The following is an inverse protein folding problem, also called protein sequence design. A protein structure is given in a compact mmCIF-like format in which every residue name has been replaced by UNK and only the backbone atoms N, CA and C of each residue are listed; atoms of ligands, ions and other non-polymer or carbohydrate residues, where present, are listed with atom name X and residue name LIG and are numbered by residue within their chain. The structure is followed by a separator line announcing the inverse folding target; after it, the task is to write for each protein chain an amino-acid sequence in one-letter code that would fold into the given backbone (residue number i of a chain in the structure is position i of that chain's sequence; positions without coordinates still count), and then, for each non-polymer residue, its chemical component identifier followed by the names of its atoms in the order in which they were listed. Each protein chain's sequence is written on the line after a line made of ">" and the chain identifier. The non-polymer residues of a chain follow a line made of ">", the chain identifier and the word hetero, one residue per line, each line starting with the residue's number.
data_IF_074630283953
#
_entry.id   IF_074630283953
#
_cell.length_a   1.000
_cell.length_b   1.000
_cell.length_c   1.000
_cell.angle_alpha   90.00
_cell.angle_beta   90.00
_cell.angle_gamma   90.00
#
_symmetry.space_group_name_H-M   'P 1'
#
loop_
_entity.id
_entity.type
_entity.pdbx_description
1 polymer ?
#
# COMPACT_ATOMS: atom_id res chain seq x y z
N UNK A 1 -12.40 -12.94 8.99
CA UNK A 1 -11.59 -12.50 10.13
C UNK A 1 -12.31 -11.93 11.21
N UNK A 2 -12.32 -12.39 12.56
CA UNK A 2 -12.91 -11.59 13.34
C UNK A 2 -12.74 -9.82 13.52
N UNK A 3 -13.25 -8.82 13.92
CA UNK A 3 -13.64 -7.59 14.21
C UNK A 3 -12.42 -7.37 14.89
N UNK A 4 -12.04 -8.23 15.80
CA UNK A 4 -10.57 -7.56 16.60
C UNK A 4 -9.69 -8.37 15.98
N UNK A 5 -8.99 -9.35 15.05
CA UNK A 5 -8.18 -9.42 14.06
C UNK A 5 -7.95 -8.41 13.34
N UNK A 6 -9.33 -7.95 12.47
CA UNK A 6 -8.54 -7.02 11.72
C UNK A 6 -8.20 -5.58 11.78
N UNK A 7 -8.35 -5.18 13.45
CA UNK A 7 -8.05 -4.18 14.17
C UNK A 7 -6.03 -4.53 14.96
N UNK A 8 -6.31 -5.66 15.07
CA UNK A 8 -4.68 -6.06 15.09
C UNK A 8 -3.75 -5.65 13.65
N UNK A 9 -4.07 -6.71 13.14
CA UNK A 9 -3.50 -6.24 11.72
C UNK A 9 -3.62 -4.84 11.59
N UNK A 10 -4.78 -3.96 11.31
CA UNK A 10 -4.49 -2.46 11.23
C UNK A 10 -3.36 -2.17 12.29
N UNK A 11 -3.66 -2.00 13.10
CA UNK A 11 -2.21 -1.48 14.42
C UNK A 11 -1.24 -1.86 14.07
N UNK A 12 -0.80 -3.35 13.67
CA UNK A 12 0.49 -4.06 12.99
C UNK A 12 1.22 -2.82 12.11
N UNK A 13 -0.03 -2.90 10.86
CA UNK A 13 0.84 -1.92 10.03
C UNK A 13 1.15 -0.17 10.11
N UNK A 14 0.34 -0.32 10.91
CA UNK A 14 0.57 1.00 11.39
C UNK A 14 1.72 1.61 12.27
N UNK A 15 2.28 0.72 12.81
CA UNK A 15 3.45 0.35 13.56
C UNK A 15 4.47 0.05 12.92
N UNK A 16 4.41 -1.13 11.80
CA UNK A 16 5.52 -1.17 10.97
C UNK A 16 5.73 -0.14 10.39
N UNK A 17 5.28 0.57 9.41
CA UNK A 17 5.20 1.49 8.51
C UNK A 17 5.49 3.02 9.32
N UNK A 18 5.78 3.27 10.42
CA UNK A 18 6.00 4.35 11.21
C UNK A 18 7.93 3.80 11.81
N UNK A 19 8.28 2.67 11.50
CA UNK A 19 9.71 2.35 11.50
C UNK A 19 10.51 3.23 10.27
N UNK A 20 11.62 3.86 10.83
CA UNK A 20 12.50 4.25 9.70
C UNK A 20 12.83 3.07 8.58
N UNK A 21 12.60 1.64 8.77
CA UNK A 21 12.99 0.96 7.07
C UNK A 21 11.50 1.01 6.61
N UNK A 22 10.24 0.84 7.56
CA UNK A 22 8.92 1.05 7.19
C UNK A 22 8.33 2.38 5.71
N UNK A 23 9.16 3.47 6.58
CA UNK A 23 9.20 4.30 5.63
C UNK A 23 9.49 4.39 4.71
N UNK A 24 10.80 3.78 4.26
CA UNK A 24 11.52 3.60 3.01
C UNK A 24 10.92 2.43 2.46
N UNK A 25 10.58 1.40 2.76
CA UNK A 25 9.41 0.44 2.10
C UNK A 25 8.44 0.81 1.66
N UNK A 26 7.83 2.09 2.41
CA UNK A 26 6.48 2.44 1.61
C UNK A 26 6.85 3.52 0.34
N UNK A 27 7.69 4.37 0.66
CA UNK A 27 8.16 5.11 0.11
C UNK A 27 8.84 4.53 -1.81
N UNK A 28 9.24 3.39 -1.28
CA UNK A 28 9.55 2.30 -2.53
C UNK A 28 8.66 1.46 -3.50
N UNK A 29 7.63 1.69 -2.34
CA UNK A 29 6.13 0.88 -3.76
C UNK A 29 5.28 1.97 -3.64
N UNK A 30 5.71 3.18 -2.90
CA UNK A 30 4.56 4.06 -4.13
C UNK A 30 5.26 4.94 -5.26
N UNK A 31 6.66 4.71 -5.42
CA UNK A 31 7.69 4.67 -6.44
C UNK A 31 7.41 3.83 -7.98
N UNK A 32 7.43 2.82 -7.58
CA UNK A 32 6.81 1.61 -7.94
C UNK A 32 5.76 1.53 -9.12
N UNK A 33 5.00 1.95 -8.41
CA UNK A 33 3.84 1.85 -8.30
C UNK A 33 2.68 3.23 -8.80
N UNK A 34 2.39 4.42 -8.27
CA UNK A 34 2.12 5.56 -8.46
C UNK A 34 3.07 6.58 -9.35
N UNK A 35 4.37 6.69 -9.54
CA UNK A 35 5.21 7.22 -9.83
C UNK A 35 5.57 6.95 -11.16
N UNK A 36 5.13 5.41 -11.76
CA UNK A 36 5.47 5.21 -12.98
C UNK A 36 5.04 5.60 -14.09
N UNK A 37 5.58 5.82 -14.98
CA UNK A 37 5.14 6.82 -16.13
C UNK A 37 5.25 5.42 -17.21
N UNK A 38 4.29 5.44 -18.31
CA UNK A 38 3.82 4.29 -19.33
C UNK A 38 3.80 4.59 -19.93
N UNK A 39 5.01 4.85 -21.50
CA UNK A 39 5.15 4.80 -22.65
C UNK A 39 3.79 4.78 -23.32
N UNK A 40 3.65 5.44 -24.82
CA UNK A 40 2.35 5.18 -25.47
C UNK A 40 1.76 3.44 -26.22
N UNK A 41 2.60 2.74 -26.47
CA UNK A 41 3.13 1.53 -26.47
C UNK A 41 2.68 0.39 -25.49
N UNK A 42 2.29 0.65 -24.33
CA UNK A 42 1.92 -0.21 -23.40
C UNK A 42 0.60 -0.56 -23.23
N UNK A 43 0.99 -2.43 -23.10
CA UNK A 43 -0.12 -2.99 -23.47
C UNK A 43 -1.27 -2.65 -22.47
N UNK A 44 -2.71 -3.28 -22.48
CA UNK A 44 -3.40 -2.91 -21.80
C UNK A 44 -3.43 -4.27 -20.69
N UNK A 45 -3.18 -4.92 -21.18
CA UNK A 45 -2.35 -6.12 -19.93
C UNK A 45 -1.37 -5.48 -19.01
N UNK A 46 -0.49 -4.97 -19.52
CA UNK A 46 0.49 -4.41 -18.80
C UNK A 46 -0.14 -3.06 -17.69
N UNK A 47 -0.80 -2.17 -18.21
CA UNK A 47 -2.03 -1.23 -17.64
C UNK A 47 -2.73 -2.02 -16.73
N UNK A 48 -3.37 -2.79 -16.63
CA UNK A 48 -4.08 -3.54 -15.68
C UNK A 48 -3.37 -4.27 -14.71
N UNK A 49 -2.08 -4.88 -15.00
CA UNK A 49 -1.61 -5.04 -14.14
C UNK A 49 -0.68 -4.30 -12.97
N UNK A 50 -0.78 -3.04 -13.93
CA UNK A 50 -0.04 -1.96 -13.08
C UNK A 50 -1.11 -1.14 -11.97
N UNK A 51 -2.47 -1.21 -12.50
CA UNK A 51 -3.42 -0.87 -11.66
C UNK A 51 -3.92 -2.11 -10.70
N UNK A 52 -4.05 -3.26 -10.91
CA UNK A 52 -3.55 -4.32 -9.28
C UNK A 52 -2.77 -3.98 -8.57
N UNK A 53 -1.48 -3.34 -9.04
CA UNK A 53 -0.48 -2.99 -7.64
C UNK A 53 -1.06 -2.07 -7.38
N UNK A 54 -1.32 -0.89 -7.89
CA UNK A 54 -2.19 0.35 -7.54
C UNK A 54 -3.03 0.26 -6.41
N UNK A 55 -3.68 -0.81 -6.61
CA UNK A 55 -5.07 -0.63 -5.82
C UNK A 55 -4.52 -1.69 -4.42
N UNK A 56 -3.50 -2.65 -4.55
CA UNK A 56 -3.02 -3.23 -3.37
C UNK A 56 -1.85 -2.20 -2.17
N UNK A 57 -1.09 -1.28 -3.04
CA UNK A 57 -0.73 -0.80 -2.39
C UNK A 57 -1.52 0.70 -1.39
N UNK A 58 -2.44 1.24 -2.26
CA UNK A 58 -3.49 2.11 -1.41
C UNK A 58 -4.64 1.03 -0.75
N UNK A 59 -4.45 -0.20 -0.46
CA UNK A 59 -5.12 -0.94 0.61
C UNK A 59 -3.99 -0.99 1.60
N UNK A 60 -2.64 -1.20 1.60
CA UNK A 60 -1.74 -0.50 3.00
C UNK A 60 -1.98 0.48 3.50
N UNK A 61 -1.94 1.48 2.23
CA UNK A 61 -2.10 2.90 2.93
C UNK A 61 -3.08 3.18 3.77
N UNK A 62 -4.63 2.46 3.42
CA UNK A 62 -5.92 2.29 3.90
C UNK A 62 -5.60 1.61 5.36
N UNK A 63 -5.19 0.41 5.40
CA UNK A 63 -4.63 -0.55 6.99
C UNK A 63 -4.04 0.80 7.48
N UNK A 64 -3.01 1.47 7.56
CA UNK A 64 -2.37 1.94 8.08
C UNK A 64 -2.43 3.34 8.79
N UNK A 65 -3.65 4.01 7.90
CA UNK A 65 -4.46 5.23 8.28
C UNK A 65 -5.36 4.62 9.25
N UNK A 66 -6.13 3.56 8.97
CA UNK A 66 -7.34 2.80 10.25
C UNK A 66 -6.11 2.63 11.37
N UNK A 67 -5.41 2.01 11.47
CA UNK A 67 -4.43 1.83 12.52
C UNK A 67 -3.81 3.36 13.54
N UNK A 68 -3.53 4.10 12.51
CA UNK A 68 -2.95 5.21 13.61
C UNK A 68 -4.61 5.81 14.33
N UNK A 69 -5.73 5.63 13.89
CA UNK A 69 -6.79 6.42 14.07
C UNK A 69 -7.56 5.68 15.34
N UNK A 70 -6.96 4.82 15.68
CA UNK A 70 -7.40 3.53 16.44
C UNK A 70 -6.07 3.43 17.41
N UNK A 71 -5.07 3.80 17.97
CA UNK A 71 -4.08 4.00 18.89
C UNK A 71 -4.70 4.86 19.72
#
# INVERSE_FOLDING_TARGET
>A
MAKTEAREVEKAFARLFSSDDGRKVLAHLQVMTFQRALGPGTSDEQLRYLEGQRAMVASILRLIDRGRTSL
#
